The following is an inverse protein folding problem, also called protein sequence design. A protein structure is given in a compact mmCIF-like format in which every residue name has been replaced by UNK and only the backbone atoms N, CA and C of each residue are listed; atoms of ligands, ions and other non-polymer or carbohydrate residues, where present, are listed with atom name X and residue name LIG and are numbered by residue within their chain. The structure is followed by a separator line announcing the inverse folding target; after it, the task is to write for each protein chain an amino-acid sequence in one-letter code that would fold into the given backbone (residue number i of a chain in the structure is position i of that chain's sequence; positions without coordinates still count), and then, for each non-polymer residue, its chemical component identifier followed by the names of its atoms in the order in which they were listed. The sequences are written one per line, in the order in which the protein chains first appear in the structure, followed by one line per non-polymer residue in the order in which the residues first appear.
data_IF_632589924098
#
_entry.id   IF_632589924098
#
_cell.length_a   1.000
_cell.length_b   1.000
_cell.length_c   1.000
_cell.angle_alpha   90.00
_cell.angle_beta   90.00
_cell.angle_gamma   90.00
#
_symmetry.space_group_name_H-M   'P 1'
#
loop_
_entity.id
_entity.type
_entity.pdbx_description
1 polymer ?
#
# COMPACT_ATOMS: atom_id res chain seq x y z
N UNK A 1 -65.50 52.98 -6.40
CA UNK A 1 -65.21 51.67 -7.08
C UNK A 1 -64.06 52.17 -8.24
N UNK A 2 -62.81 51.25 -7.61
CA UNK A 2 -61.54 51.43 -8.80
C UNK A 2 -61.46 51.49 -10.03
N UNK A 3 -60.84 52.17 -11.20
CA UNK A 3 -60.33 51.57 -12.30
C UNK A 3 -59.21 52.41 -12.74
N UNK A 4 -58.32 52.02 -11.94
CA UNK A 4 -56.28 52.49 -12.57
C UNK A 4 -55.83 52.16 -14.15
N UNK A 5 -55.90 53.10 -14.44
CA UNK A 5 -54.52 53.10 -16.03
C UNK A 5 -53.44 52.66 -15.75
N UNK A 6 -53.70 51.50 -17.10
CA UNK A 6 -52.34 50.98 -17.25
C UNK A 6 -51.80 51.71 -18.55
N UNK A 7 -50.21 52.16 -18.68
CA UNK A 7 -49.86 52.33 -19.82
C UNK A 7 -48.77 51.70 -20.20
N UNK A 8 -48.10 50.89 -20.98
CA UNK A 8 -47.22 49.79 -21.67
C UNK A 8 -45.83 50.69 -21.58
N UNK A 9 -44.73 50.20 -21.28
CA UNK A 9 -43.45 50.58 -21.94
C UNK A 9 -42.60 49.63 -22.82
N UNK A 10 -42.09 49.71 -24.02
CA UNK A 10 -40.80 49.96 -24.50
C UNK A 10 -39.81 48.79 -24.83
N UNK A 11 -39.79 48.79 -26.11
CA UNK A 11 -39.01 47.05 -26.85
C UNK A 11 -37.66 47.66 -25.89
N UNK A 12 -36.56 47.06 -25.94
CA UNK A 12 -34.87 47.37 -26.13
C UNK A 12 -34.97 45.49 -26.78
N UNK A 13 -33.76 46.04 -27.38
CA UNK A 13 -33.11 44.78 -28.41
C UNK A 13 -32.14 43.45 -27.36
N UNK A 14 -32.04 42.46 -27.58
CA UNK A 14 -30.77 41.29 -27.02
C UNK A 14 -29.91 41.45 -28.17
N UNK A 15 -28.61 41.59 -27.51
CA UNK A 15 -27.68 41.30 -28.30
C UNK A 15 -26.81 39.49 -27.96
N UNK A 16 -26.88 38.80 -28.82
CA UNK A 16 -26.20 37.75 -28.43
C UNK A 16 -24.67 37.71 -28.12
N UNK A 17 -24.20 37.47 -26.77
CA UNK A 17 -23.21 37.43 -26.37
C UNK A 17 -22.72 35.66 -26.31
N UNK A 18 -21.78 35.20 -27.33
CA UNK A 18 -21.17 33.75 -27.61
C UNK A 18 -20.17 33.45 -26.28
N UNK A 19 -20.55 32.85 -25.19
CA UNK A 19 -19.45 32.91 -23.87
C UNK A 19 -18.64 31.74 -24.25
N UNK A 20 -18.13 31.11 -25.20
CA UNK A 20 -17.04 30.33 -25.43
C UNK A 20 -16.41 30.39 -24.23
N UNK A 21 -16.75 29.54 -22.98
CA UNK A 21 -15.73 29.32 -21.76
C UNK A 21 -15.04 27.92 -21.93
N UNK A 22 -14.20 27.96 -22.56
CA UNK A 22 -13.02 27.21 -22.48
C UNK A 22 -12.65 27.02 -20.50
N UNK A 23 -13.28 25.66 -19.99
CA UNK A 23 -13.08 25.05 -18.70
C UNK A 23 -11.53 24.73 -18.11
N UNK A 24 -10.58 25.55 -18.14
CA UNK A 24 -9.20 25.55 -17.43
C UNK A 24 -9.93 24.64 -16.29
N UNK A 25 -9.45 23.54 -16.00
CA UNK A 25 -9.38 22.83 -14.61
C UNK A 25 -8.46 23.28 -14.11
N UNK A 26 -8.19 23.99 -13.08
CA UNK A 26 -7.11 24.42 -12.37
C UNK A 26 -6.63 23.28 -11.43
N UNK A 27 -6.00 22.86 -11.85
CA UNK A 27 -5.40 21.74 -10.89
C UNK A 27 -4.77 22.38 -9.27
N UNK A 28 -5.48 22.14 -8.61
CA UNK A 28 -5.02 23.05 -7.24
C UNK A 28 -3.51 22.42 -6.84
N UNK A 29 -2.50 23.21 -6.62
CA UNK A 29 -1.05 22.69 -6.86
C UNK A 29 -1.23 22.46 -5.54
N UNK A 30 -0.70 21.27 -4.70
CA UNK A 30 -0.06 20.83 -3.88
C UNK A 30 0.97 20.81 -3.22
N UNK A 31 1.53 20.97 -1.71
CA UNK A 31 2.43 21.35 -1.72
C UNK A 31 2.93 20.30 -1.63
N UNK A 32 4.38 20.24 -2.32
CA UNK A 32 5.22 19.19 -2.69
C UNK A 32 6.42 19.11 -1.45
N UNK A 33 6.86 17.66 -1.41
CA UNK A 33 7.56 17.40 -0.07
C UNK A 33 8.79 16.47 -0.62
N UNK A 34 10.38 16.68 0.09
CA UNK A 34 11.14 15.73 -0.02
C UNK A 34 11.66 15.89 -1.74
N UNK A 35 12.28 14.93 -1.97
CA UNK A 35 13.01 15.11 -3.35
C UNK A 35 13.34 13.72 -3.55
N UNK A 36 13.82 13.29 -5.15
CA UNK A 36 14.03 12.20 -5.82
C UNK A 36 15.32 11.92 -5.65
N UNK A 37 16.11 11.53 -4.99
CA UNK A 37 17.88 11.05 -5.31
C UNK A 37 17.82 10.14 -6.53
N UNK A 38 18.42 10.33 -7.32
CA UNK A 38 19.01 9.99 -8.92
C UNK A 38 20.49 9.55 -8.71
N UNK A 39 20.63 7.83 -8.58
CA UNK A 39 22.07 7.63 -8.45
C UNK A 39 22.44 7.10 -9.99
N UNK A 40 21.76 6.52 -10.53
CA UNK A 40 21.77 6.05 -12.25
C UNK A 40 20.77 6.84 -13.34
N UNK A 41 21.11 7.25 -14.44
CA UNK A 41 20.35 7.94 -15.64
C UNK A 41 19.27 6.93 -15.66
N UNK A 42 19.06 5.48 -15.24
CA UNK A 42 17.72 4.28 -16.27
C UNK A 42 16.86 4.96 -14.94
N UNK A 43 16.61 5.66 -13.91
CA UNK A 43 15.89 6.17 -13.10
C UNK A 43 14.65 7.39 -13.89
N UNK A 44 15.16 7.91 -14.99
CA UNK A 44 15.04 8.89 -15.54
C UNK A 44 13.82 8.40 -16.56
N UNK A 45 13.72 6.90 -16.95
CA UNK A 45 13.04 6.15 -17.58
C UNK A 45 11.64 5.93 -16.89
N UNK A 46 11.91 5.86 -15.44
CA UNK A 46 10.81 5.69 -14.32
C UNK A 46 9.95 6.69 -13.87
N UNK A 47 11.15 7.67 -13.44
CA UNK A 47 10.77 8.45 -13.62
C UNK A 47 10.81 10.34 -14.01
N UNK A 48 9.74 11.03 -14.46
CA UNK A 48 9.72 12.45 -15.11
C UNK A 48 10.93 12.91 -13.92
N UNK A 49 11.63 13.83 -14.61
CA UNK A 49 12.15 14.96 -14.22
C UNK A 49 11.88 16.19 -13.21
N UNK A 50 10.90 16.14 -13.84
CA UNK A 50 9.94 17.52 -13.50
C UNK A 50 8.68 16.89 -12.29
N UNK A 51 9.40 15.37 -11.94
CA UNK A 51 8.08 14.87 -11.16
C UNK A 51 8.13 14.85 -9.70
N UNK A 52 7.24 16.03 -9.01
CA UNK A 52 7.51 15.67 -7.46
C UNK A 52 6.49 15.05 -6.70
N UNK A 53 7.11 15.33 -5.61
CA UNK A 53 5.87 14.06 -4.49
C UNK A 53 5.11 15.10 -3.55
N UNK A 54 4.09 15.02 -4.06
CA UNK A 54 2.47 15.68 -3.64
C UNK A 54 1.96 15.22 -2.34
N UNK A 55 1.89 16.15 -1.14
CA UNK A 55 1.55 15.81 -0.14
C UNK A 55 -0.29 15.34 -0.46
N UNK A 56 -0.96 14.81 0.04
CA UNK A 56 -2.25 14.34 -0.20
C UNK A 56 -3.10 14.39 0.78
N UNK A 57 -2.79 13.76 2.00
CA UNK A 57 -3.55 14.06 3.58
C UNK A 57 -2.30 14.09 4.47
N UNK A 58 -2.35 14.06 5.53
CA UNK A 58 -1.74 13.88 7.04
C UNK A 58 -2.82 14.00 7.82
N UNK A 59 -2.25 13.79 9.02
CA UNK A 59 -2.23 13.09 10.85
C UNK A 59 -2.77 11.73 11.16
N UNK A 60 -2.51 11.10 10.17
CA UNK A 60 -2.18 9.84 10.34
C UNK A 60 -0.96 9.12 11.52
N UNK A 61 -1.55 8.22 12.26
CA UNK A 61 -0.54 7.56 13.28
C UNK A 61 0.64 6.38 12.88
N UNK A 62 0.41 6.14 11.74
CA UNK A 62 1.20 4.82 11.21
C UNK A 62 0.19 4.48 9.81
N UNK A 63 0.38 5.24 8.35
CA UNK A 63 -0.67 4.56 6.96
C UNK A 63 0.76 3.98 6.99
N UNK A 64 -0.34 2.78 6.19
CA UNK A 64 -0.12 1.71 5.58
C UNK A 64 -0.60 0.77 4.30
N UNK A 65 -0.13 -0.35 3.32
CA UNK A 65 -0.97 -0.63 3.09
C UNK A 65 -1.39 -0.18 2.11
N UNK A 66 -1.43 0.58 1.15
CA UNK A 66 -1.63 1.42 -0.07
C UNK A 66 -2.49 0.77 -0.86
N UNK A 67 -3.64 0.42 -1.46
CA UNK A 67 -4.10 -0.11 -2.69
C UNK A 67 -5.57 0.78 -3.51
N UNK A 68 -5.13 0.42 -4.79
CA UNK A 68 -6.26 1.19 -5.83
C UNK A 68 -7.72 0.66 -5.89
N UNK A 69 -8.35 1.18 -5.97
CA UNK A 69 -10.02 0.68 -5.70
C UNK A 69 -10.23 1.69 -7.19
N UNK A 70 -10.27 1.13 -8.11
CA UNK A 70 -10.46 0.95 -9.72
C UNK A 70 -11.77 1.29 -9.44
N UNK A 71 -13.06 1.01 -8.53
CA UNK A 71 -14.41 1.14 -8.74
C UNK A 71 -14.56 2.50 -8.13
N UNK A 72 -14.22 2.90 -7.03
CA UNK A 72 -14.52 4.75 -6.82
C UNK A 72 -13.20 5.40 -6.94
N UNK A 73 -12.40 5.12 -7.69
CA UNK A 73 -11.30 5.83 -8.17
C UNK A 73 -10.19 6.84 -6.92
N UNK A 74 -10.40 5.50 -6.14
CA UNK A 74 -9.77 6.13 -4.77
C UNK A 74 -8.50 5.24 -4.23
N UNK A 75 -7.36 5.77 -3.70
CA UNK A 75 -6.51 4.87 -2.54
C UNK A 75 -7.37 4.50 -1.37
N UNK A 76 -6.90 3.41 -1.35
CA UNK A 76 -7.22 3.11 -0.09
C UNK A 76 -6.13 3.23 1.05
N UNK A 77 -6.03 2.89 2.09
CA UNK A 77 -4.88 2.66 3.05
C UNK A 77 -4.98 2.55 4.52
N UNK A 78 -4.44 1.82 5.37
CA UNK A 78 -4.73 1.56 6.52
C UNK A 78 -3.79 2.93 7.10
N UNK A 79 -4.42 3.13 8.46
CA UNK A 79 -4.32 3.34 9.77
C UNK A 79 -3.99 3.15 10.78
N UNK A 80 -3.07 2.08 11.39
CA UNK A 80 -2.93 0.75 12.03
C UNK A 80 -3.29 1.14 13.60
N UNK A 81 -2.42 2.12 14.31
CA UNK A 81 -3.01 2.33 15.42
C UNK A 81 -4.30 2.49 15.65
N UNK A 82 -5.01 3.33 14.53
CA UNK A 82 -6.29 3.93 15.03
C UNK A 82 -7.23 3.29 14.74
N UNK A 83 -6.78 2.03 13.76
CA UNK A 83 -7.90 0.25 13.81
C UNK A 83 -8.98 1.24 12.36
N UNK A 84 -8.40 1.71 11.67
CA UNK A 84 -8.95 2.08 9.98
C UNK A 84 -8.35 2.12 9.09
N UNK A 85 -9.35 1.72 7.85
CA UNK A 85 -8.84 2.16 6.58
C UNK A 85 -9.51 3.19 6.18
N UNK A 86 -8.62 4.08 5.74
CA UNK A 86 -9.24 5.87 4.53
C UNK A 86 -9.35 5.79 3.58
N UNK A 87 -10.07 6.28 2.77
CA UNK A 87 -9.50 6.58 1.71
C UNK A 87 -9.65 7.69 1.14
N UNK A 88 -8.54 7.91 -0.15
CA UNK A 88 -8.75 9.21 -0.98
C UNK A 88 -8.59 9.35 -2.12
N UNK A 89 -9.47 10.36 -2.86
CA UNK A 89 -9.66 10.86 -3.82
C UNK A 89 -9.73 12.23 -4.12
N UNK A 90 -9.61 12.55 -5.69
CA UNK A 90 -9.38 13.90 -5.77
C UNK A 90 -10.76 14.68 -5.50
N UNK A 91 -12.13 14.10 -5.57
CA UNK A 91 -13.58 14.62 -5.73
C UNK A 91 -13.75 14.84 -3.88
N UNK A 92 -13.15 13.80 -3.19
CA UNK A 92 -13.69 13.45 -1.65
C UNK A 92 -12.86 14.44 -0.95
N UNK A 93 -11.66 14.15 -1.58
CA UNK A 93 -10.27 14.17 -0.43
C UNK A 93 -10.74 12.74 0.69
N UNK A 94 -10.11 12.89 1.61
CA UNK A 94 -9.93 12.19 2.90
C UNK A 94 -11.34 11.62 3.41
N UNK A 95 -11.74 10.57 3.25
CA UNK A 95 -12.63 9.63 4.53
C UNK A 95 -12.26 8.62 4.68
N UNK A 96 -12.92 7.91 6.12
CA UNK A 96 -12.65 6.59 6.85
C UNK A 96 -14.15 5.78 5.79
N UNK A 97 -13.49 4.69 5.25
CA UNK A 97 -13.34 3.71 4.35
C UNK A 97 -14.42 2.54 5.26
N UNK A 98 -13.78 2.05 6.69
CA UNK A 98 -13.98 0.93 7.48
C UNK A 98 -13.00 1.09 8.70
N UNK A 99 -14.10 1.20 10.14
CA UNK A 99 -13.70 1.47 11.35
C UNK A 99 -14.60 -0.03 11.75
N UNK A 100 -14.50 -1.26 12.16
CA UNK A 100 -12.70 -1.15 13.12
C UNK A 100 -12.35 -1.75 11.64
N UNK A 101 -10.88 -2.06 11.28
CA UNK A 101 -10.59 -2.78 10.38
C UNK A 101 -9.67 -3.87 10.82
N UNK A 102 -8.93 -4.16 12.08
CA UNK A 102 -8.21 -5.08 12.09
C UNK A 102 -8.54 -5.74 13.44
N UNK A 103 -8.82 -5.00 14.55
CA UNK A 103 -9.46 -5.78 16.11
C UNK A 103 -10.83 -5.34 16.05
N UNK A 104 -11.55 -6.58 15.87
CA UNK A 104 -13.34 -6.13 16.21
C UNK A 104 -13.63 -6.53 17.52
N UNK A 105 -12.57 -7.07 18.38
CA UNK A 105 -12.81 -7.16 20.00
C UNK A 105 -13.24 -5.75 20.76
N UNK A 106 -13.83 -6.03 21.81
CA UNK A 106 -14.53 -5.28 22.67
C UNK A 106 -13.25 -4.73 23.73
N UNK A 107 -12.66 -5.46 23.84
CA UNK A 107 -11.22 -4.76 25.12
C UNK A 107 -10.81 -4.35 24.45
N UNK A 108 -10.31 -2.91 25.26
CA UNK A 108 -8.84 -1.96 24.60
C UNK A 108 -7.71 -3.32 24.79
N UNK A 109 -6.94 -2.79 23.75
CA UNK A 109 -5.81 -3.34 23.48
C UNK A 109 -4.18 -1.82 23.10
N UNK A 110 -3.31 -2.06 23.33
CA UNK A 110 -2.46 -1.18 22.99
C UNK A 110 -1.78 -1.50 21.43
N UNK A 111 -1.32 -0.89 20.79
CA UNK A 111 -0.47 -0.77 19.80
C UNK A 111 -0.92 -1.27 18.06
N UNK A 112 -0.65 -1.65 17.45
CA UNK A 112 -0.66 -1.80 15.58
C UNK A 112 -2.28 -2.80 16.22
N UNK A 113 -3.36 -2.29 16.28
CA UNK A 113 -4.22 -3.11 16.43
C UNK A 113 -5.29 -3.10 14.70
N UNK A 114 -4.94 -2.08 13.74
CA UNK A 114 -5.90 -2.04 12.66
C UNK A 114 -5.37 -2.79 12.06
N UNK A 115 -6.42 -3.00 10.13
CA UNK A 115 -5.72 -3.80 9.28
C UNK A 115 -4.04 -3.30 8.96
N UNK A 116 -3.19 -3.94 8.27
CA UNK A 116 -2.12 -3.15 7.83
C UNK A 116 -2.48 -3.48 6.31
N UNK A 117 -1.43 -4.34 5.67
CA UNK A 117 -1.65 -4.85 4.45
C UNK A 117 -2.93 -5.08 3.72
N UNK A 118 -3.47 -4.18 2.32
CA UNK A 118 -4.70 -4.18 1.68
C UNK A 118 -4.67 -4.74 0.37
N UNK A 119 -5.15 -5.14 0.01
CA UNK A 119 -5.14 -6.17 -1.61
C UNK A 119 -6.61 -6.05 -2.43
N UNK A 120 -7.16 -6.73 -3.38
CA UNK A 120 -8.36 -6.97 -3.43
C UNK A 120 -8.24 -7.97 -4.48
N UNK A 121 -9.37 -8.94 -3.89
CA UNK A 121 -9.28 -10.73 -4.62
C UNK A 121 -9.94 -10.41 -6.12
N UNK A 122 -9.96 -11.27 -6.55
CA UNK A 122 -10.13 -11.69 -8.44
C UNK A 122 -11.51 -11.23 -8.46
N UNK A 123 -12.49 -11.18 -7.25
CA UNK A 123 -14.26 -10.41 -7.29
C UNK A 123 -13.87 -9.60 -7.22
N UNK A 124 -12.89 -8.50 -6.66
CA UNK A 124 -12.91 -6.85 -6.43
C UNK A 124 -13.61 -6.95 -4.96
N UNK A 125 -13.59 -8.01 -3.91
CA UNK A 125 -13.81 -7.77 -2.47
C UNK A 125 -11.93 -7.23 -1.38
N UNK A 126 -12.08 -6.32 -1.12
CA UNK A 126 -10.87 -5.72 -0.23
C UNK A 126 -10.64 -6.78 0.60
N UNK A 127 -9.46 -7.50 0.48
CA UNK A 127 -9.18 -8.51 1.57
C UNK A 127 -7.58 -7.48 2.17
N UNK A 128 -7.90 -7.97 3.88
CA UNK A 128 -7.21 -7.13 4.75
C UNK A 128 -5.99 -8.53 5.33
N UNK A 129 -4.69 -7.62 5.76
CA UNK A 129 -4.06 -8.54 6.74
C UNK A 129 -4.68 -7.76 8.80
N UNK A 130 -5.13 -8.15 9.14
CA UNK A 130 -5.45 -8.13 10.62
C UNK A 130 -4.84 -8.27 11.84
N UNK A 131 -3.99 -6.98 12.01
CA UNK A 131 -3.57 -7.40 13.35
C UNK A 131 -3.87 -7.90 14.47
N UNK A 132 -4.82 -7.03 14.66
CA UNK A 132 -5.79 -6.93 16.01
C UNK A 132 -6.57 -8.63 16.10
N UNK A 133 -6.80 -8.99 14.77
CA UNK A 133 -7.62 -10.54 15.15
C UNK A 133 -6.27 -11.95 14.93
N UNK A 134 -5.75 -10.86 14.33
CA UNK A 134 -4.44 -11.81 14.03
C UNK A 134 -5.37 -13.15 12.94
N UNK A 135 -5.29 -12.49 11.52
CA UNK A 135 -5.73 -13.30 10.84
C UNK A 135 -5.77 -12.66 9.47
N UNK A 136 -6.33 -13.22 8.30
CA UNK A 136 -6.58 -12.83 6.96
C UNK A 136 -8.32 -12.44 6.80
N UNK A 137 -8.50 -10.95 6.58
CA UNK A 137 -9.92 -11.36 6.89
C UNK A 137 -10.73 -10.77 4.85
N UNK A 138 -11.68 -10.88 4.59
CA UNK A 138 -12.22 -10.33 3.42
C UNK A 138 -13.03 -9.58 3.95
N UNK A 139 -13.69 -8.18 3.40
CA UNK A 139 -15.15 -7.46 3.32
C UNK A 139 -15.94 -7.77 2.23
N UNK A 140 -17.03 -8.57 2.88
CA UNK A 140 -18.49 -9.04 2.25
C UNK A 140 -19.14 -7.98 1.55
N UNK A 141 -19.93 -8.55 0.91
CA UNK A 141 -20.94 -7.20 0.35
C UNK A 141 -21.95 -6.67 1.36
N UNK A 142 -22.00 -7.19 2.28
CA UNK A 142 -22.84 -6.80 3.37
C UNK A 142 -22.02 -6.03 4.18
N UNK A 143 -20.78 -5.37 3.81
CA UNK A 143 -19.81 -4.47 5.41
C UNK A 143 -19.07 -5.15 6.32
N UNK A 144 -19.33 -6.57 6.17
CA UNK A 144 -18.82 -7.49 7.20
C UNK A 144 -17.79 -8.03 6.79
N UNK A 145 -16.53 -8.40 7.70
CA UNK A 145 -15.13 -9.31 7.67
C UNK A 145 -15.78 -10.78 7.67
N UNK A 146 -15.15 -11.40 6.40
CA UNK A 146 -15.14 -12.70 6.08
C UNK A 146 -13.74 -13.60 6.97
N UNK A 147 -13.52 -14.16 8.23
CA UNK A 147 -12.44 -14.68 7.87
C UNK A 147 -11.64 -15.74 7.15
N UNK A 148 -10.54 -15.49 5.80
CA UNK A 148 -9.77 -16.14 4.82
C UNK A 148 -9.28 -17.03 5.38
N UNK A 149 -8.45 -16.80 6.62
CA UNK A 149 -7.46 -17.55 7.28
C UNK A 149 -6.86 -17.06 8.79
N UNK A 150 -6.95 -18.02 9.70
CA UNK A 150 -6.48 -17.49 10.87
C UNK A 150 -5.34 -18.52 11.83
N UNK A 151 -5.29 -19.46 11.48
CA UNK A 151 -4.45 -20.19 11.94
C UNK A 151 -3.93 -21.27 11.24
N UNK A 152 -2.50 -21.77 11.55
CA UNK A 152 -1.21 -22.55 11.10
C UNK A 152 -0.92 -23.52 12.60
N UNK A 153 -1.54 -24.92 11.55
CA UNK A 153 -1.19 -26.35 12.77
C UNK A 153 -1.35 -26.10 13.82
N UNK A 154 -2.99 -25.66 13.63
CA UNK A 154 -3.88 -25.44 15.06
C UNK A 154 -3.22 -23.87 15.89
N UNK A 155 -2.57 -23.47 16.00
CA UNK A 155 -2.09 -21.94 16.56
C UNK A 155 -2.10 -20.38 15.51
N UNK A 156 -2.26 -19.58 16.31
CA UNK A 156 -2.72 -18.51 15.65
C UNK A 156 -1.70 -17.70 14.85
N UNK A 157 -1.95 -17.64 13.68
CA UNK A 157 -1.07 -16.77 13.49
C UNK A 157 0.32 -15.45 14.58
N UNK A 158 1.08 -14.80 13.93
CA UNK A 158 1.10 -14.07 14.93
C UNK A 158 0.77 -12.75 14.82
N UNK A 159 0.53 -12.09 13.82
CA UNK A 159 -0.09 -10.23 13.24
C UNK A 159 0.35 -10.47 11.51
N UNK A 160 -0.53 -11.29 10.98
CA UNK A 160 -0.45 -10.89 8.94
C UNK A 160 -0.23 -9.42 8.96
N UNK A 161 1.31 -9.03 7.94
CA UNK A 161 1.24 -7.93 7.99
C UNK A 161 0.71 -7.55 6.52
N UNK A 162 1.62 -8.55 5.28
CA UNK A 162 1.50 -7.93 4.41
C UNK A 162 1.27 -9.15 3.01
N UNK A 163 0.82 -8.99 2.41
CA UNK A 163 0.00 -9.67 1.13
C UNK A 163 -0.22 -9.14 -0.41
N UNK A 164 -0.27 -10.64 -0.85
CA UNK A 164 -0.33 -10.40 -2.57
C UNK A 164 -1.01 -11.30 -3.16
N UNK A 165 -1.72 -11.47 -4.09
CA UNK A 165 -2.67 -12.70 -5.03
C UNK A 165 -1.46 -12.66 -6.59
N UNK A 166 -1.26 -13.73 -6.60
CA UNK A 166 -0.95 -14.40 -7.65
C UNK A 166 -1.94 -14.43 -9.27
N UNK A 167 -1.67 -14.53 -10.32
CA UNK A 167 -2.44 -14.69 -11.37
C UNK A 167 -3.41 -15.98 -11.26
N UNK A 168 -2.70 -17.02 -10.70
CA UNK A 168 -3.70 -18.37 -10.80
C UNK A 168 -4.60 -18.03 -9.18
N UNK A 169 -4.77 -16.88 -8.34
CA UNK A 169 -5.36 -16.50 -7.55
C UNK A 169 -5.09 -17.30 -5.82
N UNK A 170 -3.77 -17.96 -5.82
CA UNK A 170 -2.98 -17.87 -4.40
C UNK A 170 -2.79 -16.94 -3.66
N UNK A 171 -2.82 -16.63 -2.50
CA UNK A 171 -2.47 -15.26 -1.43
C UNK A 171 -1.66 -15.87 -1.10
N UNK A 172 0.02 -15.22 -1.11
CA UNK A 172 0.75 -15.12 -0.51
C UNK A 172 0.87 -13.94 0.69
N UNK A 173 1.51 -14.22 1.49
CA UNK A 173 1.15 -13.16 3.31
C UNK A 173 2.40 -13.51 4.13
N UNK A 174 2.79 -12.56 4.76
CA UNK A 174 3.77 -12.20 5.69
C UNK A 174 3.38 -11.91 7.07
N UNK A 175 3.67 -12.97 8.03
CA UNK A 175 3.29 -12.75 9.68
C UNK A 175 4.57 -12.98 10.83
N UNK A 176 4.73 -11.56 10.46
CA UNK A 176 6.18 -10.74 11.53
C UNK A 176 4.93 -10.36 13.00
N UNK A 177 5.63 -10.25 14.08
CA UNK A 177 4.75 -10.12 15.88
C UNK A 177 4.40 -8.49 15.85
N UNK A 178 4.34 -7.43 14.53
CA UNK A 178 3.97 -6.01 14.72
C UNK A 178 3.07 -5.78 15.58
N UNK A 179 2.01 -6.35 15.47
CA UNK A 179 0.60 -6.46 15.97
C UNK A 179 0.13 -6.76 17.13
N UNK A 180 1.37 -8.09 18.01
CA UNK A 180 1.14 -8.18 19.34
C UNK A 180 2.18 -6.61 20.52
N UNK A 181 1.02 -6.80 21.48
CA UNK A 181 1.28 -5.75 22.27
C UNK A 181 3.15 -5.77 22.90
N UNK A 182 3.83 -6.87 22.91
CA UNK A 182 4.87 -7.05 23.07
C UNK A 182 5.61 -7.69 22.18
N UNK A 183 5.58 -7.52 20.74
CA UNK A 183 6.40 -7.92 19.85
C UNK A 183 6.27 -9.39 19.89
N UNK A 184 7.66 -9.30 19.95
CA UNK A 184 8.64 -11.12 19.84
C UNK A 184 8.41 -11.64 21.14
N UNK A 185 8.72 -11.10 22.09
CA UNK A 185 8.47 -10.65 23.47
C UNK A 185 6.47 -11.44 24.06
N UNK A 186 6.08 -10.97 23.21
CA UNK A 186 4.52 -11.13 23.95
C UNK A 186 3.93 -12.97 23.65
N UNK A 187 3.70 -13.10 25.10
CA UNK A 187 3.09 -13.85 25.72
C UNK A 187 2.02 -14.44 25.25
N UNK A 188 1.28 -13.74 24.35
CA UNK A 188 -0.03 -14.50 23.67
C UNK A 188 0.39 -15.23 21.98
N UNK A 189 1.43 -14.74 21.77
CA UNK A 189 2.58 -15.26 20.59
C UNK A 189 2.35 -16.72 20.62
N UNK A 190 1.93 -17.62 19.89
CA UNK A 190 1.33 -18.95 19.35
C UNK A 190 2.72 -19.87 18.61
N UNK A 191 2.85 -18.95 17.56
CA UNK A 191 4.30 -19.75 16.58
C UNK A 191 5.18 -18.91 17.37
N UNK A 192 6.45 -20.34 17.15
CA UNK A 192 7.72 -19.92 17.64
C UNK A 192 8.60 -19.19 16.43
N UNK A 193 8.20 -18.84 15.54
CA UNK A 193 8.97 -18.04 14.41
C UNK A 193 7.90 -16.97 14.01
N UNK A 194 8.58 -16.46 12.44
CA UNK A 194 7.71 -16.12 11.59
C UNK A 194 7.77 -16.26 10.49
N UNK A 195 6.53 -15.98 9.50
CA UNK A 195 6.37 -16.90 8.46
C UNK A 195 6.34 -16.44 7.42
N UNK A 196 6.53 -16.52 6.33
CA UNK A 196 5.97 -16.12 5.05
C UNK A 196 4.85 -17.46 4.50
N UNK A 197 3.92 -17.60 4.05
CA UNK A 197 2.90 -18.40 3.84
C UNK A 197 2.15 -17.97 2.20
N UNK A 198 1.79 -18.97 2.00
CA UNK A 198 1.41 -19.63 0.67
C UNK A 198 -0.14 -20.00 1.22
N UNK A 199 -1.43 -19.36 0.90
CA UNK A 199 -2.66 -20.39 1.02
C UNK A 199 -3.54 -20.04 -0.29
N UNK A 200 -3.04 -20.88 -1.13
CA UNK A 200 -3.84 -21.73 -2.35
C UNK A 200 -5.63 -21.89 -2.21
N UNK A 201 -5.88 -21.54 -3.85
CA UNK A 201 -7.61 -21.50 -3.62
C UNK A 201 -8.25 -22.74 -3.38
N UNK A 202 -7.90 -24.38 -2.82
CA UNK A 202 -8.29 -24.90 -2.34
C UNK A 202 -8.74 -25.28 -0.91
N UNK A 203 -8.01 -23.95 -0.44
CA UNK A 203 -7.73 -23.77 1.25
C UNK A 203 -6.66 -24.30 1.76
N UNK A 204 -5.55 -24.88 1.19
CA UNK A 204 -4.40 -25.26 1.73
C UNK A 204 -3.29 -24.54 2.17
N UNK A 205 -2.87 -24.26 3.59
CA UNK A 205 -1.90 -23.17 3.74
C UNK A 205 -0.68 -23.91 4.05
N UNK A 206 0.72 -23.46 3.20
CA UNK A 206 1.99 -23.59 2.97
C UNK A 206 2.49 -22.89 4.06
N UNK A 207 3.80 -23.27 4.67
CA UNK A 207 4.43 -22.09 4.94
C UNK A 207 6.05 -22.35 4.19
N UNK A 208 6.01 -21.14 3.68
CA UNK A 208 6.94 -20.82 2.42
C UNK A 208 8.86 -21.16 3.06
N UNK A 209 8.66 -20.37 3.98
CA UNK A 209 9.69 -19.71 4.99
C UNK A 209 9.65 -19.26 6.21
N UNK A 210 10.28 -20.08 7.38
CA UNK A 210 10.47 -19.22 8.88
C UNK A 210 11.72 -18.76 9.13
N UNK A 211 12.94 -18.11 8.46
CA UNK A 211 13.98 -17.65 8.60
C UNK A 211 14.08 -16.86 8.83
N UNK A 212 13.35 -15.54 8.49
CA UNK A 212 13.29 -13.97 8.68
C UNK A 212 12.56 -14.10 9.55
N UNK A 213 13.47 -12.98 10.62
CA UNK A 213 13.24 -12.03 11.44
C UNK A 213 12.30 -11.50 11.86
N UNK A 214 11.79 -10.78 10.71
CA UNK A 214 10.56 -9.92 10.50
C UNK A 214 10.16 -10.00 9.13
N UNK A 215 9.78 -10.21 8.50
CA UNK A 215 9.16 -11.09 7.11
C UNK A 215 8.11 -9.67 7.15
N UNK A 216 8.01 -9.06 5.69
CA UNK A 216 7.49 -7.53 6.04
C UNK A 216 6.62 -7.19 4.42
N UNK A 217 7.24 -6.82 3.57
CA UNK A 217 6.32 -6.26 2.41
C UNK A 217 6.48 -7.21 1.38
N UNK A 218 5.76 -7.96 0.26
CA UNK A 218 6.01 -9.14 -0.33
C UNK A 218 5.04 -8.47 -1.74
N UNK A 219 6.09 -9.42 -2.90
CA UNK A 219 4.89 -9.38 -3.96
C UNK A 219 5.80 -10.02 -5.12
N UNK A 220 5.56 -10.20 -6.32
CA UNK A 220 5.80 -10.95 -7.38
C UNK A 220 6.29 -10.62 -8.73
N UNK A 221 7.07 -10.59 -9.29
CA UNK A 221 7.21 -10.37 -10.88
C UNK A 221 6.42 -10.25 -11.81
N UNK A 222 6.30 -9.81 -12.92
CA UNK A 222 5.33 -9.67 -13.60
C UNK A 222 4.76 -10.81 -14.44
N UNK A 223 6.13 -12.12 -14.40
CA UNK A 223 5.99 -13.47 -14.73
C UNK A 223 5.55 -14.43 -13.88
N UNK A 224 5.28 -13.60 -12.93
CA UNK A 224 4.97 -14.84 -11.50
C UNK A 224 6.13 -15.68 -11.17
N UNK A 225 7.02 -15.92 -11.93
CA UNK A 225 8.95 -16.63 -11.37
C UNK A 225 9.38 -16.07 -10.17
N UNK A 226 9.02 -15.10 -9.93
CA UNK A 226 9.81 -14.14 -8.42
C UNK A 226 9.29 -13.87 -7.71
N UNK A 227 9.53 -14.46 -6.34
CA UNK A 227 8.52 -13.45 -4.82
C UNK A 227 9.70 -13.02 -4.58
N UNK A 228 9.32 -11.67 -4.54
CA UNK A 228 10.61 -10.85 -3.24
C UNK A 228 9.94 -10.52 -2.43
N UNK A 229 10.59 -10.51 -1.34
CA UNK A 229 10.19 -10.84 0.38
C UNK A 229 10.63 -9.57 1.03
N UNK A 230 10.56 -8.32 1.87
CA UNK A 230 11.26 -7.84 2.67
C UNK A 230 11.56 -8.24 4.47
N UNK A 231 12.46 -8.26 4.45
CA UNK A 231 12.70 -8.27 6.30
C UNK A 231 13.22 -7.19 6.93
N UNK A 232 12.46 -6.74 7.77
CA UNK A 232 12.39 -5.56 8.39
C UNK A 232 13.06 -5.00 9.62
N UNK A 233 14.59 -5.94 9.96
CA UNK A 233 15.10 -6.16 10.82
C UNK A 233 16.39 -5.31 10.82
N UNK A 234 16.11 -4.30 12.11
CA UNK A 234 17.48 -3.18 11.57
C UNK A 234 18.86 -3.82 11.21
N UNK A 235 19.01 -5.32 12.04
CA UNK A 235 20.59 -5.57 11.64
C UNK A 235 20.32 -6.54 10.47
N UNK A 236 19.61 -6.56 9.91
CA UNK A 236 19.26 -8.14 8.74
C UNK A 236 18.05 -7.07 8.13
N UNK A 237 18.39 -5.77 7.47
CA UNK A 237 17.53 -5.05 6.86
C UNK A 237 17.38 -5.14 4.80
N UNK A 238 17.06 -6.31 4.60
CA UNK A 238 17.19 -6.87 3.24
C UNK A 238 15.94 -7.28 2.97
N UNK A 239 16.19 -7.34 1.10
CA UNK A 239 14.85 -7.78 0.46
C UNK A 239 15.59 -9.20 -0.33
N UNK A 240 14.91 -10.18 0.27
CA UNK A 240 15.34 -11.90 -0.69
C UNK A 240 14.22 -11.71 -1.63
N UNK A 241 14.67 -12.63 -2.59
CA UNK A 241 14.23 -13.17 -3.83
C UNK A 241 14.11 -14.67 -3.88
N UNK A 242 12.78 -15.50 -3.84
CA UNK A 242 12.79 -16.67 -4.19
C UNK A 242 12.14 -16.95 -5.74
N UNK A 243 12.51 -18.26 -6.20
CA UNK A 243 11.94 -19.09 -7.58
C UNK A 243 10.48 -19.22 -7.09
N UNK A 244 9.28 -19.15 -7.98
CA UNK A 244 8.21 -19.46 -7.49
C UNK A 244 8.05 -20.78 -8.68
N UNK A 245 7.82 -22.25 -7.91
CA UNK A 245 7.67 -23.43 -8.06
C UNK A 245 5.78 -23.13 -8.94
N UNK A 246 5.71 -24.34 -9.85
CA UNK A 246 4.57 -24.55 -10.57
C UNK A 246 3.28 -24.94 -9.84
N UNK A 247 3.53 -25.14 -8.23
CA UNK A 247 2.72 -25.43 -7.46
C UNK A 247 2.73 -24.44 -6.63
N UNK A 248 2.66 -22.96 -6.83
CA UNK A 248 3.54 -22.10 -6.03
C UNK A 248 4.46 -21.83 -4.48
N UNK A 249 4.80 -22.82 -4.62
CA UNK A 249 5.92 -23.03 -3.37
C UNK A 249 7.10 -22.30 -4.21
N UNK A 250 8.39 -22.26 -2.78
CA UNK A 250 9.42 -20.91 -3.21
C UNK A 250 10.65 -22.39 -3.14
N UNK A 251 11.97 -22.02 -3.38
CA UNK A 251 12.74 -22.54 -4.20
C UNK A 251 14.07 -21.44 -4.00
N UNK A 252 15.35 -21.30 -4.22
CA UNK A 252 16.89 -21.03 -4.55
C UNK A 252 16.53 -19.43 -4.04
N UNK A 253 16.49 -19.19 -2.76
CA UNK A 253 16.30 -18.40 -1.47
C UNK A 253 17.74 -17.73 -2.18
N UNK A 254 17.50 -16.13 -2.12
CA UNK A 254 18.93 -14.96 -2.66
C UNK A 254 18.86 -13.95 -1.75
N UNK A 255 20.20 -13.54 -1.69
CA UNK A 255 19.52 -11.60 -1.50
C UNK A 255 19.61 -11.09 -2.84
N UNK A 256 18.51 -10.27 -3.01
CA UNK A 256 17.98 -9.31 -3.39
C UNK A 256 18.85 -8.25 -3.41
N UNK A 257 18.32 -7.07 -2.16
CA UNK A 257 19.45 -6.23 -2.04
C UNK A 257 19.99 -6.25 -0.54
N UNK A 258 20.58 -5.73 0.00
CA UNK A 258 21.06 -5.52 1.73
C UNK A 258 21.21 -4.12 1.92
N UNK A 259 20.17 -3.31 2.35
CA UNK A 259 20.29 -1.69 3.05
C UNK A 259 20.89 -1.59 4.68
N UNK A 260 21.28 -2.71 4.84
CA UNK A 260 21.80 -3.06 6.38
C UNK A 260 22.32 -1.65 7.09
N UNK A 261 23.43 -1.41 6.14
CA UNK A 261 24.79 -0.22 5.97
C UNK A 261 24.14 1.05 5.96
N UNK A 262 22.87 1.16 5.15
CA UNK A 262 21.82 2.40 5.39
C UNK A 262 20.98 2.72 6.58
N UNK A 263 20.86 2.03 6.89
CA UNK A 263 19.36 2.34 8.61
C UNK A 263 20.55 2.93 9.10
N UNK A 264 19.58 4.19 9.91
CA UNK A 264 19.97 5.41 10.83
C UNK A 264 19.28 6.13 10.85
N UNK A 265 19.25 7.96 11.43
CA UNK A 265 18.60 8.73 11.29
C UNK A 265 18.30 9.38 9.95
N UNK A 266 19.28 9.79 9.75
CA UNK A 266 19.25 10.06 8.23
C UNK A 266 18.68 9.56 7.19
N UNK A 267 18.32 8.24 7.40
CA UNK A 267 17.35 7.59 6.53
C UNK A 267 15.88 6.52 7.01
N UNK A 268 15.46 7.64 7.67
CA UNK A 268 14.65 6.87 8.47
C UNK A 268 13.73 5.67 7.79
N UNK A 269 13.42 4.18 8.87
CA UNK A 269 12.65 3.39 8.09
C UNK A 269 13.17 2.24 7.41
N UNK A 270 12.58 1.27 7.49
CA UNK A 270 13.90 -0.25 7.56
C UNK A 270 12.79 -0.97 5.66
N UNK A 271 12.95 -1.86 5.45
CA UNK A 271 12.66 -2.27 4.73
C UNK A 271 11.41 -3.09 4.70
N UNK A 272 10.10 -2.39 4.05
CA UNK A 272 8.81 -2.39 4.60
C UNK A 272 8.00 -3.15 3.89
N UNK A 273 7.02 -2.04 2.87
CA UNK A 273 5.98 -2.61 1.93
C UNK A 273 6.78 -2.77 0.27
N UNK A 274 6.45 -3.33 -0.30
CA UNK A 274 7.30 -2.79 -2.34
C UNK A 274 5.98 -3.04 -3.23
N UNK A 275 6.17 -2.69 -4.30
CA UNK A 275 5.61 -3.43 -5.21
C UNK A 275 6.84 -3.29 -6.95
N UNK A 276 6.26 -4.23 -7.55
CA UNK A 276 7.10 -4.57 -9.18
C UNK A 276 6.02 -3.66 -10.16
N UNK A 277 7.01 -3.15 -10.66
CA UNK A 277 6.31 -2.53 -12.30
C UNK A 277 5.98 -3.45 -13.53
N UNK A 278 5.93 -3.54 -14.35
CA UNK A 278 5.68 -4.08 -15.77
C UNK A 278 6.55 -4.27 -16.36
N UNK A 279 7.49 -3.67 -15.97
CA UNK A 279 9.20 -3.88 -16.34
C UNK A 279 10.00 -5.28 -15.95
N UNK A 280 9.47 -5.17 -14.25
CA UNK A 280 10.30 -5.44 -13.25
C UNK A 280 10.78 -5.16 -12.41
N UNK A 281 10.74 -3.54 -12.51
CA UNK A 281 11.52 -2.48 -11.74
C UNK A 281 10.78 -2.76 -10.35
N UNK A 282 12.03 -2.98 -9.38
CA UNK A 282 10.68 -3.23 -7.90
C UNK A 282 11.02 -2.18 -7.04
N UNK A 283 9.91 -1.31 -6.67
CA UNK A 283 10.03 0.07 -5.50
C UNK A 283 9.45 -0.46 -4.49
N UNK A 284 10.74 -0.17 -3.03
CA UNK A 284 10.52 -1.01 -1.97
C UNK A 284 11.03 -0.15 -1.52
N UNK A 285 10.45 -0.09 -0.24
CA UNK A 285 9.82 1.37 0.91
C UNK A 285 11.21 1.04 1.91
N UNK A 286 12.01 1.66 2.39
CA UNK A 286 13.32 1.18 3.20
C UNK A 286 14.04 2.37 3.53
N UNK A 287 15.36 2.05 3.99
CA UNK A 287 15.67 3.03 4.58
C UNK A 287 15.93 4.79 3.95
N UNK A 288 15.05 5.30 4.14
CA UNK A 288 14.85 6.84 3.69
C UNK A 288 13.65 6.95 2.47
N UNK A 289 13.08 6.11 2.31
CA UNK A 289 12.27 6.32 1.61
C UNK A 289 11.92 5.16 0.48
N UNK A 290 11.57 5.42 -0.90
CA UNK A 290 11.01 4.18 -1.53
C UNK A 290 12.55 3.93 -2.92
N UNK A 291 13.27 2.60 -2.46
CA UNK A 291 14.34 2.73 -3.29
C UNK A 291 13.91 1.98 -4.25
N UNK A 292 14.40 2.27 -5.48
CA UNK A 292 14.27 1.85 -6.70
C UNK A 292 15.51 0.98 -7.62
N UNK A 293 14.92 -0.56 -7.48
CA UNK A 293 15.73 -0.84 -8.34
C UNK A 293 15.75 -1.65 -9.34
N UNK A 294 16.75 -2.32 -10.58
CA UNK A 294 16.01 -2.82 -11.31
C UNK A 294 15.71 -4.38 -10.85
N UNK A 295 15.47 -5.35 -11.93
CA UNK A 295 14.89 -6.51 -11.89
C UNK A 295 16.37 -7.32 -11.42
N UNK A 296 17.06 -6.85 -11.75
CA UNK A 296 18.43 -7.37 -11.03
C UNK A 296 19.12 -7.10 -9.77
N UNK A 297 18.34 -6.16 -8.87
CA UNK A 297 18.72 -5.38 -7.26
C UNK A 297 19.71 -4.57 -7.61
N UNK A 298 19.59 -4.20 -8.72
CA UNK A 298 20.61 -2.65 -8.31
C UNK A 298 20.00 -1.21 -8.43
N UNK A 299 20.11 -1.14 -7.20
CA UNK A 299 19.46 0.76 -6.47
C UNK A 299 20.12 1.49 -7.40
N UNK A 300 19.00 1.81 -8.10
CA UNK A 300 18.81 3.15 -9.72
C UNK A 300 18.59 5.01 -8.63
N UNK A 301 17.99 5.12 -7.91
CA UNK A 301 17.56 5.60 -7.06
C UNK A 301 16.59 5.68 -5.97
N UNK A 302 15.85 6.72 -5.02
CA UNK A 302 15.29 7.25 -4.29
C UNK A 302 14.43 7.91 -3.94
N UNK A 303 12.85 7.47 -4.28
CA UNK A 303 12.03 8.99 -3.60
C UNK A 303 11.97 9.11 -2.23
N UNK A 304 12.57 10.45 -1.81
CA UNK A 304 12.70 10.87 -0.35
C UNK A 304 11.22 11.57 0.17
N UNK A 305 10.37 11.34 0.67
CA UNK A 305 9.19 12.58 1.24
C UNK A 305 10.04 12.73 2.74
N UNK A 306 10.75 12.13 3.26
CA UNK A 306 11.49 12.94 4.62
C UNK A 306 10.97 11.87 5.53
N UNK A 307 9.79 11.61 5.60
CA UNK A 307 9.71 10.77 7.08
C UNK A 307 9.94 9.37 6.65
N UNK A 308 9.79 7.96 7.59
CA UNK A 308 10.00 6.94 7.86
C UNK A 308 9.01 6.54 6.21
N UNK A 309 8.81 5.83 5.46
CA UNK A 309 7.74 5.20 4.46
C UNK A 309 7.87 3.74 4.82
N UNK A 310 6.50 3.58 4.88
CA UNK A 310 5.85 2.18 5.56
C UNK A 310 5.44 1.57 4.19
N UNK A 311 4.84 2.13 2.94
CA UNK A 311 4.24 1.38 2.09
C UNK A 311 4.27 2.57 0.80
N UNK A 312 4.12 1.31 -0.83
CA UNK A 312 3.74 2.47 -1.61
C UNK A 312 2.83 1.67 -2.17
N UNK A 313 1.79 1.87 -3.22
CA UNK A 313 0.69 1.46 -3.89
C UNK A 313 1.23 2.07 -5.17
N UNK A 314 0.48 1.41 -6.54
CA UNK A 314 0.37 2.00 -7.74
C UNK A 314 -1.16 2.46 -7.54
N UNK A 315 -1.65 3.55 -8.45
CA UNK A 315 -2.56 3.88 -8.53
C UNK A 315 -3.25 4.57 -10.00
N UNK A 316 -4.59 5.18 -9.90
CA UNK A 316 -5.09 5.37 -11.04
C UNK A 316 -5.12 4.47 -12.19
N UNK A 317 -4.15 5.06 -13.54
CA UNK A 317 -4.11 4.44 -14.83
C UNK A 317 -3.09 3.58 -14.63
N UNK A 318 -2.48 3.81 -13.53
CA UNK A 318 -1.19 3.13 -13.04
C UNK A 318 -0.08 4.10 -12.73
N UNK A 319 -0.26 5.02 -13.83
CA UNK A 319 1.05 5.91 -13.98
C UNK A 319 1.24 6.90 -12.00
N UNK A 320 0.43 6.34 -11.35
CA UNK A 320 0.88 7.11 -10.07
C UNK A 320 1.76 6.36 -9.13
N UNK A 321 2.60 6.72 -8.53
CA UNK A 321 3.21 5.71 -7.39
C UNK A 321 2.77 6.42 -5.78
N UNK A 322 1.38 5.76 -5.15
CA UNK A 322 1.41 6.58 -4.03
C UNK A 322 2.19 6.10 -3.13
N UNK A 323 2.49 6.92 -1.92
CA UNK A 323 3.53 6.48 -0.62
C UNK A 323 2.57 6.57 0.77
N UNK A 324 2.30 5.73 1.58
CA UNK A 324 2.35 6.26 3.10
C UNK A 324 3.52 6.23 3.40
N UNK A 325 3.74 7.38 4.28
CA UNK A 325 4.92 8.02 4.91
C UNK A 325 4.50 8.53 5.74
N UNK A 326 4.21 7.82 7.33
CA UNK A 326 4.05 8.01 8.71
C UNK A 326 3.55 8.42 8.80
N UNK A 327 2.85 10.09 9.11
CA UNK A 327 1.41 10.33 9.21
C UNK A 327 0.98 11.10 8.18
N UNK A 328 1.58 10.83 6.66
CA UNK A 328 1.42 11.32 5.50
C UNK A 328 0.84 10.24 4.33
N UNK A 329 -0.05 10.80 3.68
CA UNK A 329 -0.11 10.10 2.42
C UNK A 329 0.20 10.94 1.34
N UNK A 330 0.90 10.24 0.67
CA UNK A 330 1.86 11.00 -0.11
C UNK A 330 1.52 10.59 -2.00
N UNK A 331 1.91 10.81 -3.21
CA UNK A 331 1.94 10.56 -4.37
C UNK A 331 3.37 11.27 -5.52
N UNK A 332 3.60 10.05 -6.36
CA UNK A 332 4.05 11.06 -7.40
C UNK A 332 3.96 10.08 -8.62
N UNK A 333 3.98 11.33 -10.37
CA UNK A 333 3.83 10.54 -10.97
C UNK A 333 5.44 9.78 -11.71
N UNK A 334 4.63 8.61 -12.54
CA UNK A 334 5.89 7.80 -12.99
C UNK A 334 5.92 8.00 -14.29
N UNK A 335 6.51 7.00 -15.22
CA UNK A 335 6.40 6.95 -16.61
C UNK A 335 6.45 5.98 -16.56
N UNK A 336 6.27 4.90 -15.84
CA UNK A 336 6.22 3.12 -15.73
C UNK A 336 4.60 2.65 -15.48
N UNK A 337 4.41 1.85 -14.99
CA UNK A 337 2.93 1.35 -14.42
C UNK A 337 3.06 -0.04 -13.52
N UNK A 338 3.20 0.38 -12.72
CA UNK A 338 2.50 -0.97 -11.48
C UNK A 338 2.18 -2.05 -12.08
N UNK A 339 2.76 -3.41 -11.75
CA UNK A 339 2.09 -4.80 -12.05
C UNK A 339 0.88 -5.01 -11.59
N UNK A 340 -0.76 -5.30 -12.38
CA UNK A 340 -1.69 -5.51 -11.97
C UNK A 340 -2.47 -4.19 -11.12
N UNK A 341 -1.90 -3.42 -10.09
CA UNK A 341 -2.05 -2.27 -9.53
C UNK A 341 -2.85 -2.68 -8.65
#
# INVERSE_FOLDING_TARGET
MLASHWCTPQVWSQEEASSDQTTSSSQTRRPSIGEVVRLDERINQLIPQDATIELLAEGFEWAEGPVWDRKSKAILFSDIPNNVVNKWNESEGLSVFLKPSGYTGKNPRLGEMGSNGLTFDSSGKLVLAMHGDRQIGRLNSKGQIDTVVQFYKYRRFNSPNDLVYDSKGNLYFTDPPYGLEKNMDDPAKELLFQGVYLLRRNGDLVLLTDKMTRPNGIDLSPDGKTLYVANSDPEQAHWLAFDVLDDGTVANERGFFDATSMVGAANPGLPDGLKVDVHGAVWATGPGGVLVFTPKGEHIGTIRPGPATANCGFGNDGSTLYLTSDMYLCRIQTSTSGQGF
#
